data_IF_874890752003
#
_entry.id   IF_874890752003
#
_cell.length_a   1.000
_cell.length_b   1.000
_cell.length_c   1.000
_cell.angle_alpha   90.00
_cell.angle_beta   90.00
_cell.angle_gamma   90.00
#
_symmetry.space_group_name_H-M   'P 1'
#
loop_
_entity.id
_entity.type
_entity.pdbx_description
1 polymer ?
#
# COMPACT_ATOMS: atom_id res chain seq x y z
N UNK A 1 -12.50 0.90 14.36
CA UNK A 1 -12.05 2.00 13.97
C UNK A 1 -10.75 2.16 12.92
N UNK A 2 -10.58 3.19 12.40
CA UNK A 2 -8.70 3.87 11.75
C UNK A 2 -8.22 5.07 12.90
N UNK A 3 -7.48 4.63 13.58
CA UNK A 3 -6.18 5.45 13.83
C UNK A 3 -5.35 6.34 12.94
N UNK A 4 -5.14 7.52 13.35
CA UNK A 4 -4.26 7.92 12.58
C UNK A 4 -3.26 9.18 13.44
N UNK A 5 -1.93 8.79 12.61
CA UNK A 5 -1.19 9.92 13.61
C UNK A 5 -0.95 10.78 12.13
N UNK A 6 -1.01 12.20 12.53
CA UNK A 6 -0.49 12.97 11.95
C UNK A 6 0.41 13.86 12.24
N UNK A 7 1.87 14.20 11.36
CA UNK A 7 2.36 15.53 11.69
C UNK A 7 2.11 16.34 10.64
N UNK A 8 2.30 18.03 12.11
CA UNK A 8 1.66 19.22 11.53
C UNK A 8 2.36 20.45 11.81
N UNK A 9 2.38 21.68 11.44
CA UNK A 9 3.43 22.32 12.21
C UNK A 9 2.70 23.67 11.34
N UNK A 10 2.12 23.88 10.43
CA UNK A 10 1.63 24.60 9.82
C UNK A 10 0.44 25.23 9.97
N UNK A 11 -0.48 24.70 10.88
CA UNK A 11 -1.69 24.59 11.02
C UNK A 11 -2.54 24.10 12.81
N UNK A 12 -3.30 25.04 13.16
CA UNK A 12 -4.19 24.37 14.30
C UNK A 12 -5.30 23.91 14.17
N UNK A 13 -5.95 23.06 13.11
CA UNK A 13 -7.11 22.95 12.40
C UNK A 13 -7.65 21.75 12.74
N UNK A 14 -6.61 21.03 13.59
CA UNK A 14 -6.94 19.57 14.16
C UNK A 14 -6.87 19.42 15.59
N UNK A 15 -6.93 20.37 16.40
CA UNK A 15 -6.42 20.44 17.59
C UNK A 15 -8.30 20.08 18.35
N UNK A 16 -9.08 20.09 17.73
CA UNK A 16 -10.34 20.36 18.18
C UNK A 16 -11.16 18.60 18.17
N UNK A 17 -10.37 17.94 17.17
CA UNK A 17 -10.82 16.41 16.65
C UNK A 17 -9.75 15.78 17.25
N UNK A 18 -8.64 15.89 17.41
CA UNK A 18 -7.59 15.22 17.75
C UNK A 18 -7.65 14.66 19.51
N UNK A 19 -7.84 13.11 19.60
CA UNK A 19 -7.34 12.50 20.83
C UNK A 19 -6.27 12.81 21.50
N UNK A 20 -5.24 12.72 21.03
CA UNK A 20 -4.10 13.19 21.81
C UNK A 20 -2.87 14.31 21.01
N UNK A 21 -2.26 15.53 21.52
CA UNK A 21 -1.03 16.07 20.58
C UNK A 21 0.07 16.25 21.00
N UNK A 22 0.91 15.84 20.39
CA UNK A 22 2.13 15.37 20.60
C UNK A 22 3.04 16.72 20.24
N UNK A 23 3.76 18.06 20.57
CA UNK A 23 4.57 18.49 20.69
C UNK A 23 5.87 17.99 20.70
N UNK A 24 7.13 18.16 19.82
CA UNK A 24 8.29 17.28 19.76
C UNK A 24 9.21 19.39 19.59
N UNK A 25 10.26 19.26 20.76
CA UNK A 25 10.91 20.75 21.12
C UNK A 25 12.30 19.68 21.32
N UNK A 26 13.32 20.44 21.09
CA UNK A 26 14.75 19.71 20.54
C UNK A 26 14.67 18.52 20.72
N UNK A 27 13.95 17.50 20.06
CA UNK A 27 13.79 16.24 19.55
C UNK A 27 13.27 15.42 20.98
N UNK A 28 12.64 16.21 22.14
CA UNK A 28 11.91 15.76 23.49
C UNK A 28 10.65 15.89 23.03
N UNK A 29 9.81 15.04 22.90
CA UNK A 29 8.24 14.67 22.87
C UNK A 29 7.50 15.21 24.40
N UNK A 30 6.47 15.58 23.79
CA UNK A 30 5.88 16.57 24.92
C UNK A 30 4.20 16.20 24.87
N UNK A 31 3.38 15.54 25.83
CA UNK A 31 2.35 15.90 25.48
C UNK A 31 1.74 17.17 26.15
N UNK A 32 0.79 17.95 24.84
CA UNK A 32 0.12 19.30 25.32
C UNK A 32 -0.95 19.44 24.81
N UNK A 33 -1.94 18.50 24.52
CA UNK A 33 -3.38 17.55 24.51
C UNK A 33 -4.07 18.81 25.30
N UNK A 34 -4.18 19.33 26.70
CA UNK A 34 -4.94 20.28 27.30
C UNK A 34 -4.58 21.61 26.78
N UNK A 35 -3.42 21.89 26.18
CA UNK A 35 -3.09 22.51 25.87
C UNK A 35 -3.12 23.27 24.30
N UNK A 36 -3.40 22.22 23.40
CA UNK A 36 -3.91 22.55 22.29
C UNK A 36 -5.62 22.52 22.28
N UNK A 37 -6.37 21.74 22.87
CA UNK A 37 -7.92 22.08 23.52
C UNK A 37 -8.12 23.21 24.10
N UNK A 38 -7.11 23.79 24.75
CA UNK A 38 -7.46 25.39 25.11
C UNK A 38 -7.22 26.24 24.17
N UNK A 39 -6.27 25.77 22.86
CA UNK A 39 -6.08 27.03 21.77
C UNK A 39 -7.43 26.93 20.91
N UNK A 40 -8.08 26.08 20.58
CA UNK A 40 -9.38 25.17 20.29
C UNK A 40 -10.68 25.41 20.37
N UNK A 41 -10.84 25.84 21.90
CA UNK A 41 -11.33 26.19 21.86
C UNK A 41 -11.95 27.99 22.42
N UNK A 42 -10.63 28.75 22.04
CA UNK A 42 -10.44 30.64 21.94
C UNK A 42 -10.45 30.45 20.62
N UNK A 43 -10.16 29.52 19.68
CA UNK A 43 -10.10 29.82 18.18
C UNK A 43 -10.60 28.64 17.91
N UNK A 44 -12.17 29.12 17.68
CA UNK A 44 -13.18 28.20 17.20
C UNK A 44 -12.91 28.22 15.61
N UNK A 45 -12.62 26.99 14.83
CA UNK A 45 -12.86 26.98 13.54
C UNK A 45 -14.19 26.77 12.81
N UNK A 46 -15.05 27.62 12.15
CA UNK A 46 -16.11 27.30 11.93
C UNK A 46 -15.85 26.57 10.47
N UNK A 47 -15.65 25.56 10.94
CA UNK A 47 -15.52 24.77 9.78
C UNK A 47 -16.42 24.00 9.49
N UNK A 48 -17.03 23.52 8.43
CA UNK A 48 -18.21 22.98 7.93
C UNK A 48 -17.75 21.15 7.90
N UNK A 49 -18.18 20.42 8.26
CA UNK A 49 -17.85 19.13 8.17
C UNK A 49 -18.15 18.62 6.75
N UNK A 50 -17.35 17.92 6.08
CA UNK A 50 -17.54 17.74 4.73
C UNK A 50 -17.68 16.36 4.49
N UNK A 51 -17.39 15.46 5.53
CA UNK A 51 -17.35 14.44 5.75
C UNK A 51 -19.02 13.70 5.80
N UNK A 52 -19.52 12.67 5.44
CA UNK A 52 -20.47 11.85 5.61
C UNK A 52 -20.39 11.55 6.91
N UNK A 53 -21.58 10.66 7.80
CA UNK A 53 -21.92 10.27 9.02
C UNK A 53 -21.24 8.99 9.46
N UNK A 54 -20.90 8.28 7.76
CA UNK A 54 -20.21 6.92 7.61
C UNK A 54 -18.92 6.93 6.31
N UNK A 55 -18.04 6.01 6.38
CA UNK A 55 -17.60 6.05 5.26
C UNK A 55 -18.13 5.11 3.98
N UNK A 56 -19.71 4.89 4.21
CA UNK A 56 -19.89 3.80 3.89
C UNK A 56 -19.96 2.80 3.25
N UNK A 57 -19.77 2.25 2.24
CA UNK A 57 -19.48 0.74 1.55
C UNK A 57 -18.28 0.65 0.89
N UNK A 58 -17.66 0.06 1.23
CA UNK A 58 -15.99 -0.07 0.36
C UNK A 58 -16.44 -0.66 -0.69
N UNK A 59 -16.10 0.11 -2.24
CA UNK A 59 -16.63 -0.83 -3.25
C UNK A 59 -15.77 -2.20 -3.85
N UNK A 60 -15.84 -3.47 -3.84
CA UNK A 60 -15.20 -4.24 -4.34
C UNK A 60 -14.70 -4.24 -5.72
N UNK A 61 -12.95 -4.38 -5.76
CA UNK A 61 -13.05 -4.41 -7.23
C UNK A 61 -11.87 -5.23 -7.85
N UNK A 62 -12.71 -5.85 -8.94
CA UNK A 62 -12.29 -7.35 -9.57
C UNK A 62 -11.03 -6.61 -10.45
N UNK A 63 -10.31 -7.60 -10.36
CA UNK A 63 -9.07 -6.74 -11.56
C UNK A 63 -9.08 -7.78 -12.64
N UNK A 64 -9.15 -7.29 -14.01
CA UNK A 64 -9.29 -7.84 -15.74
C UNK A 64 -7.96 -7.92 -15.39
N UNK A 65 -7.81 -9.33 -16.32
CA UNK A 65 -6.46 -10.07 -16.46
C UNK A 65 -5.68 -9.14 -17.57
N UNK A 66 -6.31 -8.83 -18.28
CA UNK A 66 -5.61 -8.38 -19.67
C UNK A 66 -4.79 -7.29 -19.25
N UNK A 67 -5.10 -6.22 -18.13
CA UNK A 67 -4.29 -5.19 -17.60
C UNK A 67 -2.86 -5.52 -17.00
N UNK A 68 -3.00 -6.99 -16.45
CA UNK A 68 -1.59 -7.47 -15.51
C UNK A 68 -0.75 -8.37 -16.73
N UNK A 69 -0.11 -7.54 -17.44
CA UNK A 69 1.00 -8.39 -18.39
C UNK A 69 1.97 -8.42 -18.06
N UNK A 70 2.37 -9.41 -17.78
CA UNK A 70 4.20 -9.80 -17.54
C UNK A 70 5.02 -9.02 -18.45
N UNK A 71 4.83 -9.54 -19.62
CA UNK A 71 5.45 -10.14 -21.12
C UNK A 71 6.26 -8.78 -21.38
N UNK A 72 7.41 -9.20 -22.22
CA UNK A 72 8.08 -8.13 -23.11
C UNK A 72 8.42 -8.82 -24.74
N UNK A 73 8.48 -8.22 -25.68
CA UNK A 73 8.91 -8.76 -27.09
C UNK A 73 8.96 -10.50 -27.07
N UNK A 74 9.64 -11.03 -26.74
CA UNK A 74 9.84 -12.88 -26.75
C UNK A 74 9.57 -12.91 -25.57
N UNK A 75 9.45 -12.77 -24.20
CA UNK A 75 10.01 -13.02 -23.17
C UNK A 75 8.06 -13.61 -22.63
N UNK A 76 7.61 -14.53 -21.89
CA UNK A 76 6.48 -14.70 -21.22
C UNK A 76 6.55 -13.55 -20.12
N UNK A 77 7.59 -13.52 -19.42
CA UNK A 77 7.84 -12.68 -17.82
C UNK A 77 8.78 -12.21 -18.02
N UNK A 78 8.93 -10.68 -18.07
CA UNK A 78 10.27 -10.35 -18.07
C UNK A 78 9.92 -9.07 -16.66
N UNK A 79 10.72 -9.16 -15.82
CA UNK A 79 11.04 -8.38 -14.15
C UNK A 79 12.23 -7.85 -14.17
N UNK A 80 12.29 -6.60 -13.50
CA UNK A 80 13.41 -5.87 -13.48
C UNK A 80 13.26 -5.12 -12.42
N UNK A 81 14.49 -5.63 -11.52
CA UNK A 81 14.15 -4.85 -9.99
C UNK A 81 15.78 -4.31 -9.51
N UNK A 82 16.06 -3.07 -9.68
CA UNK A 82 17.28 -2.37 -8.96
C UNK A 82 17.16 -1.73 -7.88
N UNK A 83 16.83 -0.93 -7.21
CA UNK A 83 16.67 -0.45 -5.85
C UNK A 83 15.38 -0.76 -5.34
N UNK A 84 14.57 -0.09 -4.56
CA UNK A 84 13.15 -0.15 -3.71
C UNK A 84 12.16 0.86 -4.27
N UNK A 85 12.15 2.00 -5.66
CA UNK A 85 11.73 2.62 -6.17
C UNK A 85 10.60 2.19 -7.45
N UNK A 86 11.67 1.10 -7.75
CA UNK A 86 10.56 0.90 -9.40
C UNK A 86 10.54 -0.38 -9.43
N UNK A 87 9.62 -0.86 -9.93
CA UNK A 87 9.88 -2.13 -10.86
C UNK A 87 9.20 -2.59 -12.42
N UNK A 88 10.25 -2.90 -13.20
CA UNK A 88 10.09 -3.32 -14.18
C UNK A 88 8.93 -4.49 -14.77
N UNK A 89 8.05 -4.34 -15.11
CA UNK A 89 7.11 -5.19 -14.82
C UNK A 89 6.52 -5.20 -16.45
N UNK A 90 6.92 -6.39 -17.48
CA UNK A 90 6.81 -6.78 -18.78
C UNK A 90 6.76 -5.26 -19.40
N UNK A 91 6.40 -4.59 -20.51
CA UNK A 91 6.41 -3.41 -20.96
C UNK A 91 6.29 -2.13 -20.28
N UNK A 92 5.75 -2.39 -18.83
CA UNK A 92 5.43 -1.11 -17.75
C UNK A 92 6.67 -1.03 -16.67
N UNK A 93 6.43 0.10 -16.05
CA UNK A 93 7.43 0.06 -15.05
C UNK A 93 6.23 0.88 -13.94
N UNK A 94 5.88 -0.14 -12.74
CA UNK A 94 5.82 0.31 -11.81
C UNK A 94 6.42 0.88 -10.83
N UNK A 95 6.04 2.45 -10.42
CA UNK A 95 6.98 3.28 -9.65
C UNK A 95 6.24 3.01 -8.33
N UNK A 96 7.20 2.79 -7.25
CA UNK A 96 6.62 2.69 -6.03
C UNK A 96 7.78 3.30 -4.78
N UNK A 97 8.19 4.67 -5.71
CA UNK A 97 8.60 5.58 -4.84
C UNK A 97 7.89 6.01 -3.62
N UNK A 98 6.70 6.30 -3.80
CA UNK A 98 5.46 6.86 -2.72
C UNK A 98 5.47 5.92 -1.83
N UNK A 99 6.10 4.44 -1.39
CA UNK A 99 5.65 3.43 -0.74
C UNK A 99 6.90 3.21 0.10
N UNK A 100 7.38 4.37 1.12
CA UNK A 100 8.40 4.03 1.60
C UNK A 100 8.61 3.34 2.92
N UNK A 101 7.79 2.66 2.82
CA UNK A 101 7.86 0.97 3.95
C UNK A 101 8.29 0.04 3.52
N UNK A 102 8.71 0.09 2.27
CA UNK A 102 9.61 -1.25 1.35
C UNK A 102 10.49 -0.24 1.50
N UNK A 103 12.19 -1.25 2.60
CA UNK A 103 13.01 -0.29 2.84
C UNK A 103 13.82 -1.81 2.00
N UNK A 104 13.88 -2.76 1.46
CA UNK A 104 14.52 -3.32 0.95
C UNK A 104 14.24 -4.19 -0.20
N UNK A 105 15.66 -4.37 -1.73
CA UNK A 105 15.41 -4.36 -2.80
C UNK A 105 14.50 -5.99 -2.83
N UNK A 106 15.28 -6.91 -1.60
CA UNK A 106 14.50 -8.20 -1.73
C UNK A 106 13.04 -7.83 -2.07
N UNK A 107 12.05 -7.48 -0.83
CA UNK A 107 10.72 -7.34 -1.24
C UNK A 107 9.97 -6.79 -2.39
N UNK A 108 10.84 -5.83 -3.07
CA UNK A 108 10.16 -5.23 -4.50
C UNK A 108 10.56 -6.59 -5.40
N UNK A 109 11.74 -7.58 -5.26
CA UNK A 109 11.80 -8.61 -5.56
C UNK A 109 10.45 -9.59 -5.82
N UNK A 110 10.58 -9.84 -4.31
CA UNK A 110 9.67 -10.77 -4.17
C UNK A 110 7.94 -9.91 -4.26
N UNK A 111 7.48 -9.13 -4.09
CA UNK A 111 6.45 -8.31 -5.07
C UNK A 111 6.36 -8.83 -6.27
N UNK A 112 7.38 -7.83 -7.33
CA UNK A 112 7.36 -8.65 -8.30
C UNK A 112 6.92 -9.91 -8.88
N UNK A 113 6.93 -10.87 -8.28
CA UNK A 113 7.21 -12.36 -8.44
C UNK A 113 5.56 -12.70 -7.77
N UNK A 114 5.19 -12.05 -6.81
CA UNK A 114 3.90 -12.27 -6.14
C UNK A 114 2.64 -11.84 -7.29
N UNK A 115 3.14 -10.25 -7.73
CA UNK A 115 1.83 -10.10 -8.97
C UNK A 115 2.03 -11.15 -10.37
N UNK A 116 3.74 -11.74 -10.37
CA UNK A 116 3.07 -12.95 -11.73
C UNK A 116 2.33 -13.88 -11.53
N UNK A 117 2.52 -14.63 -10.36
CA UNK A 117 1.89 -15.87 -8.95
C UNK A 117 -0.12 -15.42 -8.83
N UNK A 118 0.04 -14.39 -8.94
CA UNK A 118 -1.45 -13.59 -8.37
C UNK A 118 -2.39 -13.47 -9.95
N UNK A 119 -1.46 -12.81 -10.93
CA UNK A 119 -1.99 -13.23 -12.47
C UNK A 119 -2.23 -14.76 -13.12
N UNK A 120 -1.27 -15.30 -12.75
CA UNK A 120 -1.34 -16.83 -13.50
C UNK A 120 -2.18 -17.96 -12.30
N UNK A 121 -2.54 -17.54 -10.72
CA UNK A 121 -3.42 -18.52 -9.40
C UNK A 121 -4.51 -17.54 -9.93
N UNK A 122 -4.75 -16.93 -9.61
CA UNK A 122 -6.20 -16.29 -9.28
C UNK A 122 -6.59 -14.77 -9.62
N UNK A 123 -6.15 -14.14 -10.51
CA UNK A 123 -6.83 -13.28 -11.62
C UNK A 123 -7.81 -13.92 -12.66
N UNK A 124 -8.77 -14.43 -11.98
CA UNK A 124 -10.08 -15.03 -12.71
C UNK A 124 -11.06 -14.44 -13.18
N UNK A 125 -10.77 -12.76 -13.21
CA UNK A 125 -12.22 -11.80 -13.24
C UNK A 125 -13.34 -12.25 -12.44
N UNK A 126 -12.84 -13.18 -11.32
CA UNK A 126 -14.33 -13.33 -10.15
C UNK A 126 -13.77 -13.21 -9.04
N UNK A 127 -12.55 -13.21 -8.66
CA UNK A 127 -12.59 -12.59 -7.68
C UNK A 127 -12.20 -11.49 -6.67
N UNK A 128 -11.99 -10.53 -5.93
CA UNK A 128 -12.04 -9.31 -5.51
C UNK A 128 -10.46 -8.87 -5.57
N UNK A 129 -10.06 -7.84 -5.70
CA UNK A 129 -8.30 -7.57 -5.11
C UNK A 129 -8.41 -7.86 -3.76
N UNK A 130 -9.51 -7.90 -2.95
CA UNK A 130 -8.56 -8.20 -1.60
C UNK A 130 -8.60 -9.70 -1.11
N UNK A 131 -9.64 -10.66 -2.13
CA UNK A 131 -9.41 -11.96 -1.98
C UNK A 131 -7.95 -12.63 -2.32
N UNK A 132 -7.61 -11.63 -3.67
CA UNK A 132 -6.64 -12.24 -4.22
C UNK A 132 -5.25 -12.09 -3.50
N UNK A 133 -5.45 -11.20 -2.96
CA UNK A 133 -4.24 -10.57 -1.96
C UNK A 133 -4.17 -11.61 -0.86
N UNK A 134 -5.18 -11.48 0.31
CA UNK A 134 -5.45 -12.54 0.83
C UNK A 134 -4.66 -14.19 0.57
N UNK A 135 -5.42 -14.75 -0.50
CA UNK A 135 -4.78 -15.92 -1.49
C UNK A 135 -3.36 -15.69 -1.18
N UNK A 136 -3.01 -14.91 -2.18
CA UNK A 136 -1.34 -14.87 -1.94
C UNK A 136 -0.50 -15.05 -0.80
N UNK A 137 -1.01 -13.92 -0.17
CA UNK A 137 -0.19 -14.01 0.99
C UNK A 137 -0.53 -14.99 2.15
N UNK A 138 -1.75 -15.98 2.03
CA UNK A 138 -2.05 -17.47 2.66
C UNK A 138 -1.04 -18.41 2.32
N UNK A 139 -0.53 -18.25 0.98
CA UNK A 139 0.22 -19.31 0.42
C UNK A 139 1.47 -19.15 0.61
N UNK A 140 2.08 -17.72 0.49
CA UNK A 140 3.33 -17.40 1.04
C UNK A 140 3.61 -17.72 2.43
N UNK A 141 2.33 -17.64 3.12
CA UNK A 141 2.97 -18.13 4.86
C UNK A 141 2.40 -19.60 5.31
N UNK A 142 1.84 -20.19 4.35
CA UNK A 142 2.14 -22.04 4.12
C UNK A 142 3.07 -22.42 3.79
N UNK A 143 3.54 -22.07 2.72
CA UNK A 143 4.69 -22.91 1.40
C UNK A 143 6.15 -21.63 1.85
N UNK A 144 6.31 -20.53 2.30
CA UNK A 144 7.49 -19.84 2.42
C UNK A 144 7.25 -18.90 0.88
N UNK A 145 8.51 -18.17 0.92
CA UNK A 145 8.25 -17.41 -0.38
C UNK A 145 8.90 -17.99 -1.70
N UNK A 146 9.62 -18.97 -1.28
CA UNK A 146 9.37 -20.27 -2.55
C UNK A 146 8.60 -20.74 -3.52
N UNK A 147 7.27 -20.14 -3.15
CA UNK A 147 6.04 -20.90 -3.91
C UNK A 147 5.80 -19.73 -4.59
N UNK A 148 6.37 -18.44 -4.91
CA UNK A 148 6.43 -17.32 -6.12
C UNK A 148 7.55 -17.99 -7.16
N UNK A 149 8.15 -18.84 -6.84
CA UNK A 149 9.28 -18.88 -7.84
C UNK A 149 8.68 -20.77 -8.26
N UNK A 150 10.07 -21.15 -9.60
CA UNK A 150 9.89 -22.32 -10.07
C UNK A 150 10.86 -23.43 -9.53
N UNK A 151 12.19 -22.19 -8.29
CA UNK A 151 12.84 -23.00 -8.02
C UNK A 151 13.08 -21.96 -7.01
N UNK A 152 13.83 -22.60 -5.51
CA UNK A 152 14.12 -21.53 -4.68
C UNK A 152 14.91 -20.24 -5.49
N UNK A 153 14.49 -19.04 -4.61
CA UNK A 153 15.47 -17.69 -4.66
C UNK A 153 15.80 -16.99 -3.31
N UNK A 154 17.16 -16.91 -3.17
CA UNK A 154 17.77 -16.89 -1.79
C UNK A 154 17.66 -15.46 -1.52
N UNK A 155 17.02 -14.37 -2.39
CA UNK A 155 17.25 -12.99 -2.55
C UNK A 155 15.74 -12.77 -2.51
N UNK A 156 14.96 -13.27 -2.52
CA UNK A 156 13.51 -12.97 -1.97
C UNK A 156 12.84 -12.27 -0.06
N UNK A 157 12.74 -11.38 -0.13
CA UNK A 157 12.09 -11.02 1.59
C UNK A 157 10.87 -10.93 1.93
N UNK A 158 10.45 -11.01 2.67
CA UNK A 158 8.66 -10.82 3.30
C UNK A 158 8.97 -9.46 3.16
N UNK A 159 7.37 -9.21 2.71
CA UNK A 159 6.49 -8.12 2.11
C UNK A 159 5.08 -8.14 2.68
N UNK A 160 4.60 -6.89 3.30
CA UNK A 160 2.83 -6.99 3.34
C UNK A 160 2.12 -6.68 2.54
N UNK A 161 1.02 -7.49 2.70
CA UNK A 161 -0.11 -7.41 1.55
C UNK A 161 -0.34 -5.96 0.69
N UNK A 162 -0.13 -5.08 1.89
CA UNK A 162 -0.37 -3.45 1.48
C UNK A 162 0.52 -2.96 0.56
N UNK A 163 2.07 -3.69 0.45
CA UNK A 163 2.97 -3.36 -0.15
C UNK A 163 2.47 -4.07 -1.96
N UNK A 164 1.76 -5.23 -1.88
CA UNK A 164 1.44 -5.73 -2.76
C UNK A 164 0.10 -5.40 -3.87
N UNK A 165 -0.58 -4.45 -3.13
CA UNK A 165 -1.93 -3.84 -3.54
C UNK A 165 -1.30 -2.98 -3.96
N UNK A 166 -0.33 -2.17 -3.24
CA UNK A 166 0.07 -1.16 -3.88
C UNK A 166 1.02 -1.04 -5.18
N UNK A 167 1.54 -2.22 -5.56
CA UNK A 167 2.46 -2.08 -6.57
C UNK A 167 1.35 -2.41 -7.59
N UNK A 168 0.28 -3.60 -6.98
CA UNK A 168 -0.99 -3.73 -8.28
C UNK A 168 -1.65 -2.24 -8.64
N UNK A 169 -2.20 -1.62 -7.45
CA UNK A 169 -2.75 -0.67 -7.57
C UNK A 169 -1.75 0.67 -8.50
N UNK A 170 -1.20 0.50 -8.86
CA UNK A 170 0.16 1.26 -9.24
C UNK A 170 0.45 1.03 -10.49
N UNK A 171 0.31 -0.18 -11.24
CA UNK A 171 -0.01 -0.57 -12.65
C UNK A 171 -0.57 0.70 -13.49
N UNK A 172 -0.21 1.07 -14.15
CA UNK A 172 -0.99 2.08 -15.76
C UNK A 172 -1.85 0.65 -16.27
N UNK A 173 -1.72 -0.03 -16.46
CA UNK A 173 -2.65 -1.11 -17.40
C UNK A 173 -3.99 -1.36 -16.56
N UNK A 174 -3.55 -1.60 -15.10
CA UNK A 174 -4.79 -1.85 -14.52
C UNK A 174 -6.28 -1.75 -14.62
N UNK A 175 -7.06 -2.46 -14.81
CA UNK A 175 -8.23 -2.26 -15.16
C UNK A 175 -9.21 -3.54 -13.89
N UNK A 176 -10.61 -2.59 -13.72
CA UNK A 176 -10.91 -3.07 -12.40
C UNK A 176 -12.38 -3.46 -13.57
N UNK A 177 -13.39 -4.00 -12.25
CA UNK A 177 -14.84 -3.98 -12.40
C UNK A 177 -15.57 -3.62 -10.66
#
# INVERSE_FOLDING_TARGET
GVSTILVMGGSGDYFDVADTVIAMDNFQPQDVTEKAQLIAKNYFTERTAEGGKNFGTITPRVPLAHGIDPSRGRKAVKLKVRDVDEVGFGAENIDLSAVEQIVEVGQLRAISKALVYAKEKYIDERLTLSEILALVMKDIEEEGLDVLTLFPEGDLVQFRRLELAAALNRLRTLSVL
#
